data_IF_228371055414
#
_entry.id   IF_228371055414
#
_cell.length_a   1.000
_cell.length_b   1.000
_cell.length_c   1.000
_cell.angle_alpha   90.00
_cell.angle_beta   90.00
_cell.angle_gamma   90.00
#
_symmetry.space_group_name_H-M   'P 1'
#
loop_
_entity.id
_entity.type
_entity.pdbx_description
1 polymer ?
#
# COMPACT_ATOMS: atom_id res chain seq x y z
N UNK A 1 -73.98 54.82 -6.69
CA UNK A 1 -72.58 53.28 -6.64
C UNK A 1 -73.84 52.32 -5.61
N UNK A 2 -74.30 51.33 -5.84
CA UNK A 2 -75.23 50.39 -5.37
C UNK A 2 -74.63 49.50 -4.14
N UNK A 3 -75.19 49.21 -2.75
CA UNK A 3 -74.52 48.53 -1.74
C UNK A 3 -74.00 47.45 -2.43
N UNK A 4 -74.76 46.76 -3.52
CA UNK A 4 -74.19 45.93 -4.14
C UNK A 4 -72.87 45.82 -4.94
N UNK A 5 -72.53 46.90 -5.51
CA UNK A 5 -70.96 46.77 -6.05
C UNK A 5 -69.95 46.74 -5.06
N UNK A 6 -70.31 47.86 -4.24
CA UNK A 6 -69.05 47.48 -3.01
C UNK A 6 -69.10 46.12 -2.34
N UNK A 7 -70.01 45.33 -2.14
CA UNK A 7 -69.98 44.04 -1.46
C UNK A 7 -69.55 43.05 -2.07
N UNK A 8 -68.91 42.95 -3.85
CA UNK A 8 -68.48 42.64 -4.62
C UNK A 8 -67.26 42.67 -4.73
N UNK A 9 -66.85 43.94 -4.62
CA UNK A 9 -65.50 44.48 -4.32
C UNK A 9 -64.57 44.17 -3.23
N UNK A 10 -65.01 44.20 -2.62
CA UNK A 10 -64.61 43.60 -1.36
C UNK A 10 -64.55 42.24 -1.09
N UNK A 11 -65.13 41.15 -1.78
CA UNK A 11 -65.11 39.90 -1.50
C UNK A 11 -63.98 39.47 -2.91
N UNK A 12 -64.06 40.16 -3.31
CA UNK A 12 -62.79 39.99 -4.90
C UNK A 12 -61.48 39.99 -4.06
N UNK A 13 -61.34 41.59 -3.39
CA UNK A 13 -60.35 41.47 -2.12
C UNK A 13 -59.61 40.33 -1.64
N UNK A 14 -60.62 39.97 -1.16
CA UNK A 14 -60.67 39.00 0.31
C UNK A 14 -60.57 37.74 -0.48
N UNK A 15 -60.48 37.65 -1.62
CA UNK A 15 -60.35 35.93 -2.45
C UNK A 15 -59.08 36.39 -3.13
N UNK A 16 -58.44 37.64 -3.36
CA UNK A 16 -57.17 38.10 -4.31
C UNK A 16 -55.92 38.07 -2.72
N UNK A 17 -55.78 38.06 -1.64
CA UNK A 17 -55.35 38.13 -0.21
C UNK A 17 -54.98 36.55 -0.02
N UNK A 18 -56.29 35.81 0.00
CA UNK A 18 -56.20 34.75 0.27
C UNK A 18 -55.86 33.90 -0.37
N UNK A 19 -55.59 33.54 -1.82
CA UNK A 19 -54.89 32.90 -3.23
C UNK A 19 -53.19 33.45 -3.21
N UNK A 20 -52.96 34.79 -2.50
CA UNK A 20 -51.25 35.57 -2.37
C UNK A 20 -51.16 34.64 -0.94
N UNK A 21 -51.33 34.79 -0.25
CA UNK A 21 -51.29 33.93 1.18
C UNK A 21 -50.98 32.44 1.14
N UNK A 22 -51.85 31.62 0.19
CA UNK A 22 -51.74 30.37 -0.25
C UNK A 22 -50.27 30.35 -1.28
N UNK A 23 -49.88 30.80 -1.91
CA UNK A 23 -49.14 30.36 -2.63
C UNK A 23 -47.40 31.26 -2.27
N UNK A 24 -47.62 32.06 -1.12
CA UNK A 24 -46.34 31.93 0.04
C UNK A 24 -45.82 31.13 0.67
N UNK A 25 -47.31 30.04 1.45
CA UNK A 25 -46.80 28.78 2.15
C UNK A 25 -46.97 27.87 1.59
N UNK A 26 -46.80 27.41 0.25
CA UNK A 26 -46.49 26.58 -0.51
C UNK A 26 -44.80 26.63 -1.15
N UNK A 27 -44.46 28.17 -0.96
CA UNK A 27 -42.65 27.60 -1.48
C UNK A 27 -41.33 27.83 -0.55
N UNK A 28 -42.20 28.15 1.04
CA UNK A 28 -41.46 27.74 2.28
C UNK A 28 -41.15 26.55 2.29
N UNK A 29 -40.48 25.72 1.51
CA UNK A 29 -40.33 23.96 1.70
C UNK A 29 -40.20 23.65 3.19
N UNK A 30 -40.71 22.58 2.90
CA UNK A 30 -41.49 21.74 4.52
C UNK A 30 -39.93 21.76 5.45
N UNK A 31 -40.13 21.66 6.55
CA UNK A 31 -39.31 21.65 7.73
C UNK A 31 -38.54 20.53 7.41
N UNK A 32 -38.49 19.27 7.09
CA UNK A 32 -38.00 18.35 6.40
C UNK A 32 -37.27 18.90 5.09
N UNK A 33 -37.77 19.31 4.36
CA UNK A 33 -36.85 19.66 2.84
C UNK A 33 -35.84 20.22 3.28
N UNK A 34 -36.02 21.86 4.39
CA UNK A 34 -34.73 22.75 5.00
C UNK A 34 -34.08 21.56 5.69
N UNK A 35 -34.29 21.12 6.63
CA UNK A 35 -33.28 20.02 7.82
C UNK A 35 -32.59 19.02 6.43
N UNK A 36 -33.22 18.59 5.37
CA UNK A 36 -32.51 17.69 4.72
C UNK A 36 -31.62 18.66 3.85
N UNK A 37 -31.58 19.27 3.65
CA UNK A 37 -30.74 20.66 2.38
C UNK A 37 -29.69 20.34 3.57
N UNK A 38 -29.69 21.29 4.83
CA UNK A 38 -28.73 21.51 5.70
C UNK A 38 -27.39 20.11 5.60
N UNK A 39 -28.65 18.94 5.99
CA UNK A 39 -27.79 17.62 6.30
C UNK A 39 -26.56 17.73 4.97
N UNK A 40 -27.48 17.67 3.58
CA UNK A 40 -26.65 17.59 2.46
C UNK A 40 -25.41 18.47 2.38
N UNK A 41 -25.87 20.26 2.48
CA UNK A 41 -24.66 20.99 2.93
C UNK A 41 -23.74 20.80 4.07
N UNK A 42 -23.73 20.35 5.05
CA UNK A 42 -22.85 19.95 6.24
C UNK A 42 -22.12 18.84 5.58
N UNK A 43 -22.69 17.63 5.26
CA UNK A 43 -22.16 16.57 4.66
C UNK A 43 -21.24 16.94 2.86
N UNK A 44 -21.61 17.62 2.68
CA UNK A 44 -20.59 17.97 1.38
C UNK A 44 -19.20 18.95 2.03
N UNK A 45 -19.35 19.34 2.79
CA UNK A 45 -18.06 20.34 3.75
C UNK A 45 -17.33 19.06 4.43
N UNK A 46 -17.59 18.24 5.22
CA UNK A 46 -16.67 17.55 5.45
C UNK A 46 -16.27 16.34 4.68
N UNK A 47 -16.36 16.17 3.05
CA UNK A 47 -16.58 15.27 2.02
C UNK A 47 -15.34 15.19 1.62
N UNK A 48 -14.76 16.34 1.02
CA UNK A 48 -13.54 16.16 0.08
C UNK A 48 -12.44 16.79 0.22
N UNK A 49 -11.01 16.22 1.54
CA UNK A 49 -9.96 16.16 1.00
C UNK A 49 -9.84 14.97 0.17
N UNK A 50 -9.95 14.90 -1.10
CA UNK A 50 -9.70 14.37 -2.00
C UNK A 50 -7.92 14.20 -2.86
N UNK A 51 -7.87 13.72 -1.53
CA UNK A 51 -6.16 13.86 -2.12
C UNK A 51 -6.12 13.15 -3.42
N UNK A 52 -5.36 13.67 -3.97
CA UNK A 52 -4.98 13.56 -5.67
C UNK A 52 -4.72 11.58 -5.90
N UNK A 53 -5.30 10.86 -6.91
CA UNK A 53 -4.95 9.45 -6.61
C UNK A 53 -3.78 9.35 -7.13
N UNK A 54 -2.89 10.06 -7.78
CA UNK A 54 -1.89 9.85 -7.76
C UNK A 54 -0.80 9.88 -6.36
N UNK A 55 -1.01 11.09 -6.10
CA UNK A 55 -0.21 11.48 -4.55
C UNK A 55 -0.59 10.38 -3.37
N UNK A 56 -1.69 9.73 -3.19
CA UNK A 56 -1.79 8.81 -2.76
C UNK A 56 -1.07 7.15 -2.80
N UNK A 57 -0.96 7.18 -4.13
CA UNK A 57 0.02 6.05 -4.78
C UNK A 57 1.63 6.33 -4.38
N UNK A 58 1.72 7.55 -4.53
CA UNK A 58 3.04 7.70 -3.94
C UNK A 58 3.30 7.84 -2.30
N UNK A 59 2.19 8.42 -2.03
CA UNK A 59 2.29 8.05 -0.28
C UNK A 59 2.50 6.36 -0.12
N UNK A 60 2.09 6.21 -0.86
CA UNK A 60 2.03 4.29 -0.47
C UNK A 60 3.17 3.80 -0.75
N UNK A 61 3.82 3.84 -1.80
CA UNK A 61 5.05 3.86 -2.40
C UNK A 61 5.83 3.60 -1.73
N UNK A 62 5.80 5.31 -0.97
CA UNK A 62 7.65 5.83 -0.14
C UNK A 62 6.96 4.99 1.51
N UNK A 63 5.87 5.09 1.99
CA UNK A 63 5.88 4.11 2.84
C UNK A 63 6.04 2.64 3.19
N UNK A 64 5.83 1.68 1.84
CA UNK A 64 5.89 0.65 1.63
C UNK A 64 7.54 0.44 1.64
N UNK A 65 8.28 1.26 1.16
CA UNK A 65 10.22 1.13 0.61
C UNK A 65 10.18 1.76 2.33
N UNK A 66 9.83 2.80 3.34
CA UNK A 66 10.08 3.05 4.21
C UNK A 66 10.16 1.60 5.17
N UNK A 67 8.29 0.86 5.36
CA UNK A 67 9.01 -0.42 6.00
C UNK A 67 9.46 -1.51 5.82
N UNK A 68 9.93 -1.24 4.39
CA UNK A 68 11.48 -2.47 4.15
C UNK A 68 12.96 -2.03 4.91
N UNK A 69 12.78 -0.59 4.82
CA UNK A 69 14.18 -0.16 5.40
C UNK A 69 14.39 -0.16 7.15
N UNK A 70 13.06 -0.20 7.75
CA UNK A 70 12.71 -0.55 9.24
C UNK A 70 13.30 -1.75 9.22
N UNK A 71 12.65 -2.88 8.47
CA UNK A 71 13.02 -4.45 8.83
C UNK A 71 14.66 -4.65 8.45
N UNK A 72 14.63 -3.83 7.56
CA UNK A 72 16.23 -4.08 7.66
C UNK A 72 17.37 -3.78 8.45
N UNK A 73 17.01 -3.18 9.31
CA UNK A 73 17.87 -2.94 10.43
C UNK A 73 17.72 -3.75 11.53
N UNK A 74 16.73 -4.58 11.41
CA UNK A 74 16.19 -6.16 11.73
C UNK A 74 17.51 -7.18 11.25
N UNK A 75 18.52 -7.21 11.43
CA UNK A 75 20.15 -7.65 11.07
C UNK A 75 20.77 -9.00 11.95
N UNK A 76 21.03 -9.82 11.11
CA UNK A 76 21.97 -10.79 12.05
C UNK A 76 23.04 -10.86 11.07
N UNK A 77 24.44 -9.88 11.44
CA UNK A 77 25.42 -9.79 10.52
C UNK A 77 26.17 -11.21 10.29
N UNK A 78 26.12 -11.66 8.77
CA UNK A 78 27.13 -12.82 8.35
C UNK A 78 27.68 -12.19 7.27
N UNK A 79 28.75 -13.06 6.93
CA UNK A 79 29.43 -12.85 5.60
C UNK A 79 29.78 -13.77 4.68
N UNK A 80 29.04 -13.43 3.48
CA UNK A 80 28.96 -12.19 2.64
C UNK A 80 27.94 -11.05 2.80
N UNK A 81 26.68 -11.80 3.23
CA UNK A 81 25.86 -10.96 3.21
C UNK A 81 24.87 -11.25 4.40
N UNK A 82 24.42 -10.27 5.52
CA UNK A 82 23.50 -10.35 6.40
C UNK A 82 22.06 -11.18 6.27
N UNK A 83 21.90 -11.31 7.29
CA UNK A 83 20.37 -12.08 7.04
C UNK A 83 19.37 -10.97 7.68
N UNK A 84 18.74 -10.28 7.31
CA UNK A 84 17.91 -9.64 7.44
C UNK A 84 15.96 -10.03 7.72
N UNK A 85 15.25 -8.62 8.35
CA UNK A 85 14.09 -8.55 8.42
C UNK A 85 13.51 -8.10 6.95
N UNK A 86 14.21 -7.89 5.81
CA UNK A 86 14.03 -6.84 4.41
C UNK A 86 12.66 -8.00 3.77
N UNK A 87 13.25 -9.38 3.71
CA UNK A 87 12.39 -9.81 2.63
C UNK A 87 11.12 -10.48 3.75
N UNK A 88 11.03 -10.49 4.80
CA UNK A 88 8.90 -10.25 5.66
C UNK A 88 8.59 -9.01 4.81
N UNK A 89 9.20 -7.93 5.24
CA UNK A 89 8.85 -6.30 4.58
C UNK A 89 8.41 -6.40 3.15
N UNK A 90 9.16 -7.31 2.30
CA UNK A 90 8.98 -6.90 0.72
C UNK A 90 7.65 -8.27 0.69
N UNK A 91 7.51 -9.32 1.35
CA UNK A 91 6.41 -9.97 1.03
C UNK A 91 5.44 -9.14 1.47
N UNK A 92 5.16 -9.00 2.18
CA UNK A 92 4.10 -7.63 3.52
C UNK A 92 3.73 -6.85 2.44
N UNK A 93 4.42 -6.34 2.25
CA UNK A 93 4.18 -4.58 1.27
C UNK A 93 3.88 -5.29 -0.20
N UNK A 94 4.52 -5.91 -0.95
CA UNK A 94 3.96 -6.76 -2.25
C UNK A 94 2.50 -7.08 -1.71
N UNK A 95 2.07 -8.03 -0.98
CA UNK A 95 1.10 -8.55 -0.70
C UNK A 95 0.05 -7.56 -0.25
N UNK A 96 0.41 -6.19 0.59
CA UNK A 96 -0.54 -5.32 0.76
C UNK A 96 -0.99 -4.10 0.39
N UNK A 97 0.26 -3.94 -1.32
CA UNK A 97 0.42 -2.71 -2.34
C UNK A 97 -0.11 -3.70 -3.30
N UNK A 98 -0.29 -4.49 -3.59
CA UNK A 98 -0.53 -5.32 -4.96
C UNK A 98 0.80 -5.47 -5.53
N UNK A 99 0.84 -6.20 -7.13
CA UNK A 99 1.96 -6.46 -7.68
C UNK A 99 2.57 -5.17 -8.13
N UNK A 100 2.14 -4.05 -8.54
CA UNK A 100 2.94 -3.23 -9.54
C UNK A 100 3.31 -1.84 -8.43
N UNK A 101 2.56 -1.83 -7.34
CA UNK A 101 2.59 -0.76 -6.26
C UNK A 101 3.57 -1.53 -5.42
N UNK A 102 4.06 -2.67 -5.05
CA UNK A 102 5.04 -3.48 -4.34
C UNK A 102 5.87 -3.51 -4.79
N UNK A 103 5.98 -4.00 -6.24
CA UNK A 103 7.50 -3.90 -6.87
C UNK A 103 7.96 -2.29 -7.21
N UNK A 104 6.89 -1.23 -7.41
CA UNK A 104 7.00 0.70 -7.39
C UNK A 104 8.00 0.67 -6.08
N UNK A 105 7.92 0.10 -5.02
CA UNK A 105 8.39 0.22 -3.60
C UNK A 105 9.54 -0.10 -3.32
N UNK A 106 9.70 -1.42 -4.15
CA UNK A 106 11.25 -1.89 -4.06
C UNK A 106 11.99 -1.35 -4.83
N UNK A 107 11.50 -0.75 -5.77
CA UNK A 107 12.44 0.42 -6.83
C UNK A 107 13.10 1.40 -6.18
N UNK A 108 11.63 2.34 -5.74
CA UNK A 108 12.02 3.84 -4.64
C UNK A 108 13.02 2.92 -3.18
N UNK A 109 12.84 1.76 -2.75
CA UNK A 109 13.80 1.33 -1.75
C UNK A 109 15.41 2.01 -1.88
N UNK A 110 15.23 0.94 -3.03
CA UNK A 110 16.41 0.75 -3.64
C UNK A 110 16.85 2.38 -4.21
N UNK A 111 16.49 2.93 -4.97
CA UNK A 111 16.98 3.75 -5.41
C UNK A 111 17.38 4.90 -4.91
N UNK A 112 16.51 5.44 -3.57
CA UNK A 112 16.83 6.60 -2.63
C UNK A 112 17.50 5.85 -1.58
N UNK A 113 18.22 4.31 -1.85
CA UNK A 113 19.06 3.74 -1.06
C UNK A 113 20.45 4.38 -1.51
N UNK A 114 20.62 3.99 -2.84
CA UNK A 114 21.74 4.51 -3.28
C UNK A 114 22.18 6.20 -3.80
N UNK A 115 21.03 7.09 -3.41
CA UNK A 115 21.05 8.50 -3.36
C UNK A 115 21.31 8.49 -2.12
N UNK A 116 21.62 7.52 -1.18
CA UNK A 116 22.22 8.14 0.25
C UNK A 116 20.85 7.56 1.27
N UNK A 117 19.88 7.53 1.25
CA UNK A 117 18.85 7.12 2.21
C UNK A 117 19.88 6.25 3.10
N UNK A 118 19.74 6.14 4.30
CA UNK A 118 20.41 5.45 5.18
C UNK A 118 19.70 4.42 5.37
N UNK A 119 18.78 3.27 4.59
CA UNK A 119 18.14 2.17 5.29
C UNK A 119 18.08 0.82 4.73
N UNK A 120 19.29 0.63 3.71
CA UNK A 120 19.73 -0.97 4.01
C UNK A 120 20.71 -0.82 5.34
N UNK A 121 20.64 -2.51 5.19
CA UNK A 121 20.61 -3.48 6.82
C UNK A 121 22.50 -2.62 7.02
N UNK A 122 21.95 -2.65 8.50
CA UNK A 122 23.12 -1.53 9.27
C UNK A 122 23.45 -0.36 9.10
N UNK A 123 22.05 0.59 8.75
CA UNK A 123 21.61 2.00 8.67
C UNK A 123 23.00 2.19 7.03
N UNK A 124 23.42 1.84 6.15
CA UNK A 124 23.71 1.74 5.27
C UNK A 124 23.21 2.52 3.80
N UNK A 125 23.58 3.10 3.15
CA UNK A 125 22.99 3.83 1.95
C UNK A 125 24.76 4.39 1.26
N UNK A 126 23.94 5.22 0.02
CA UNK A 126 24.79 5.53 -0.73
C UNK A 126 25.65 4.69 -2.13
N UNK A 127 26.44 5.14 -3.09
CA UNK A 127 26.42 4.67 -4.43
C UNK A 127 27.18 3.51 -4.05
N UNK A 128 28.27 3.28 -3.07
CA UNK A 128 29.15 2.26 -2.43
C UNK A 128 28.36 1.07 -1.78
N UNK A 129 27.01 1.38 -1.51
CA UNK A 129 26.29 0.20 -1.51
C UNK A 129 25.91 -1.13 -2.69
N UNK A 130 26.33 -0.24 -3.29
CA UNK A 130 26.10 -0.83 -5.23
C UNK A 130 27.29 -2.16 -4.69
N UNK A 131 28.35 -1.75 -4.86
CA UNK A 131 29.99 -2.33 -4.80
C UNK A 131 29.42 -3.68 -3.43
N UNK A 132 28.61 -3.74 -2.54
CA UNK A 132 28.43 -4.70 -1.65
C UNK A 132 27.69 -5.79 -2.68
N UNK A 133 28.35 -7.10 -1.78
CA UNK A 133 27.57 -8.49 -2.39
C UNK A 133 26.54 -8.85 -2.00
N UNK A 134 25.43 -7.77 -1.00
CA UNK A 134 24.41 -8.31 -0.66
C UNK A 134 23.72 -7.58 -1.38
N UNK A 135 23.56 -6.55 -2.49
CA UNK A 135 23.21 -5.46 -3.45
C UNK A 135 22.24 -6.12 -4.33
N UNK A 136 22.84 -7.31 -5.18
CA UNK A 136 21.91 -8.15 -6.11
C UNK A 136 20.75 -8.47 -5.59
N UNK A 137 20.55 -8.91 -3.75
CA UNK A 137 19.18 -9.25 -3.63
C UNK A 137 18.59 -8.35 -3.48
N UNK A 138 18.54 -7.24 -2.90
CA UNK A 138 17.87 -5.89 -3.47
C UNK A 138 17.17 -5.86 -4.32
N UNK A 139 17.49 -5.52 -5.86
CA UNK A 139 17.66 -6.16 -7.29
C UNK A 139 16.33 -6.74 -6.92
N UNK A 140 16.53 -8.33 -6.39
CA UNK A 140 15.74 -9.12 -6.10
C UNK A 140 14.56 -9.11 -5.59
N UNK A 141 14.08 -7.82 -4.94
CA UNK A 141 12.97 -7.57 -4.23
C UNK A 141 12.17 -6.98 -5.32
N UNK A 142 12.04 -6.18 -6.09
CA UNK A 142 11.67 -5.99 -7.11
C UNK A 142 10.58 -7.08 -7.55
N UNK A 143 11.51 -8.02 -8.50
CA UNK A 143 9.86 -9.26 -9.01
C UNK A 143 9.57 -9.93 -8.05
N UNK A 144 9.79 -9.98 -6.25
CA UNK A 144 9.75 -10.72 -5.50
C UNK A 144 8.49 -9.92 -4.80
N UNK A 145 8.34 -8.53 -4.65
CA UNK A 145 7.41 -7.74 -4.31
C UNK A 145 6.19 -8.14 -5.29
N UNK A 146 6.66 -8.29 -6.48
CA UNK A 146 5.30 -8.53 -7.42
C UNK A 146 4.75 -9.91 -7.33
N UNK A 147 5.61 -10.62 -7.43
CA UNK A 147 5.30 -12.19 -6.39
C UNK A 147 4.33 -12.24 -5.94
N UNK A 148 4.72 -11.46 -4.67
CA UNK A 148 3.83 -11.37 -3.60
C UNK A 148 2.47 -10.79 -3.50
N UNK A 149 2.74 -10.09 -4.30
CA UNK A 149 1.35 -8.99 -4.65
C UNK A 149 0.25 -9.77 -5.33
N UNK A 150 0.85 -10.88 -6.28
CA UNK A 150 -0.05 -11.81 -7.25
C UNK A 150 -0.97 -12.56 -6.29
N UNK A 151 -0.35 -12.97 -5.08
CA UNK A 151 -0.86 -13.81 -4.04
C UNK A 151 -2.14 -13.61 -3.75
N UNK A 152 -2.86 -12.19 -3.49
CA UNK A 152 -3.89 -12.00 -3.73
C UNK A 152 -4.90 -11.63 -4.70
N UNK A 153 -4.16 -11.89 -6.01
CA UNK A 153 -5.34 -11.65 -7.30
C UNK A 153 -6.24 -12.67 -7.12
N UNK A 154 -7.13 -12.42 -7.71
CA UNK A 154 -7.99 -13.24 -7.92
C UNK A 154 -9.68 -13.35 -6.92
N UNK A 155 -10.59 -13.93 -7.31
CA UNK A 155 -11.85 -13.73 -6.50
C UNK A 155 -11.84 -15.20 -5.80
N UNK A 156 -11.62 -14.93 -4.31
CA UNK A 156 -11.68 -16.66 -3.85
C UNK A 156 -11.53 -16.82 -2.98
N UNK A 157 -11.51 -17.75 -2.21
CA UNK A 157 -11.30 -17.64 -0.68
C UNK A 157 -9.75 -18.25 -0.84
N UNK A 158 -8.73 -17.60 -0.07
CA UNK A 158 -7.12 -17.37 -0.12
C UNK A 158 -7.17 -18.46 0.76
N UNK A 159 -6.61 -19.73 0.33
CA UNK A 159 -6.44 -20.93 1.34
C UNK A 159 -4.76 -20.43 1.27
N UNK A 160 -4.41 -20.87 3.06
CA UNK A 160 -3.05 -20.78 3.90
C UNK A 160 -1.92 -21.04 2.78
N UNK A 161 -2.42 -22.83 2.32
CA UNK A 161 -1.51 -23.24 1.61
C UNK A 161 -1.25 -21.94 0.42
N UNK A 162 -2.03 -21.93 -0.62
CA UNK A 162 -1.84 -21.14 -1.70
C UNK A 162 -0.94 -20.10 -1.05
N UNK A 163 -1.07 -19.45 -0.21
CA UNK A 163 -0.80 -17.90 0.32
C UNK A 163 0.84 -17.86 0.49
N UNK A 164 0.85 -19.35 1.51
CA UNK A 164 2.11 -19.75 1.90
C UNK A 164 2.64 -20.25 0.60
N UNK A 165 2.60 -20.87 -0.62
CA UNK A 165 3.35 -21.28 -1.61
C UNK A 165 3.39 -20.06 -2.52
N UNK A 166 3.04 -18.89 -2.59
CA UNK A 166 2.95 -18.06 -3.31
C UNK A 166 4.14 -16.73 -2.63
N UNK A 167 3.94 -16.83 -1.08
CA UNK A 167 5.40 -16.62 -0.39
C UNK A 167 7.02 -16.81 -0.40
N UNK A 168 6.50 -18.43 -0.43
CA UNK A 168 7.44 -19.13 -0.31
C UNK A 168 8.15 -18.97 -2.14
N UNK A 169 7.61 -19.17 -3.03
CA UNK A 169 8.06 -18.60 -4.54
C UNK A 169 8.49 -17.29 -4.44
N UNK A 170 8.24 -15.98 -4.02
CA UNK A 170 9.03 -14.87 -3.39
C UNK A 170 9.91 -14.65 -3.46
N UNK A 171 9.81 -15.65 -1.79
CA UNK A 171 11.50 -15.60 -1.64
C UNK A 171 12.59 -16.21 -1.93
N UNK A 172 12.29 -17.31 -3.12
CA UNK A 172 13.29 -17.71 -3.49
C UNK A 172 13.60 -16.62 -4.72
N UNK A 173 13.03 -15.68 -5.48
CA UNK A 173 13.65 -14.65 -6.33
C UNK A 173 14.85 -13.80 -6.31
N UNK A 174 15.25 -13.57 -4.64
CA UNK A 174 16.12 -12.57 -4.17
C UNK A 174 17.46 -13.80 -4.85
N UNK A 175 17.31 -14.58 -4.53
CA UNK A 175 18.32 -15.86 -4.21
C UNK A 175 19.28 -15.86 -5.79
N UNK A 176 17.86 -15.61 -6.74
CA UNK A 176 18.52 -15.67 -8.22
C UNK A 176 18.78 -14.19 -9.20
N UNK A 177 18.91 -13.19 -8.19
CA UNK A 177 19.73 -12.16 -8.71
C UNK A 177 20.68 -11.64 -7.63
N UNK A 178 20.67 -12.70 -6.67
CA UNK A 178 21.64 -12.08 -5.53
C UNK A 178 22.63 -13.15 -5.74
N UNK A 179 22.36 -14.46 -5.58
CA UNK A 179 24.04 -15.44 -5.93
C UNK A 179 24.42 -14.78 -6.99
N UNK A 180 24.23 -14.67 -8.25
CA UNK A 180 25.19 -14.05 -9.80
C UNK A 180 26.19 -12.32 -9.15
N UNK A 181 25.04 -12.13 -8.44
CA UNK A 181 25.77 -10.62 -8.36
C UNK A 181 26.54 -10.88 -7.06
N UNK A 182 26.27 -11.54 -6.15
CA UNK A 182 27.29 -11.80 -4.76
C UNK A 182 28.56 -12.42 -5.78
N UNK A 183 28.45 -13.28 -6.99
CA UNK A 183 29.77 -13.93 -7.02
C UNK A 183 31.02 -13.05 -7.82
N UNK A 184 30.03 -12.25 -8.60
CA UNK A 184 30.82 -11.58 -9.46
C UNK A 184 31.66 -10.31 -8.63
N UNK A 185 30.49 -9.89 -7.84
CA UNK A 185 31.29 -8.87 -6.53
C UNK A 185 32.59 -9.35 -5.19
N UNK A 186 32.28 -10.61 -5.46
CA UNK A 186 33.55 -11.50 -4.63
C UNK A 186 34.65 -11.34 -5.71
N UNK A 187 34.51 -12.07 -7.04
CA UNK A 187 35.51 -12.30 -7.94
C UNK A 187 36.41 -11.47 -8.24
N UNK A 188 35.72 -9.93 -8.28
CA UNK A 188 36.46 -8.94 -8.93
C UNK A 188 37.15 -8.07 -7.25
N UNK A 189 36.62 -8.69 -6.07
CA UNK A 189 37.71 -8.43 -4.73
C UNK A 189 38.78 -9.42 -4.61
N UNK A 190 39.32 -10.25 -5.79
CA UNK A 190 40.33 -11.08 -6.12
C UNK A 190 39.77 -12.55 -4.75
N UNK A 191 38.44 -12.85 -4.39
CA UNK A 191 37.87 -13.95 -3.48
C UNK A 191 37.29 -15.01 -4.46
N UNK A 192 37.72 -15.78 -4.68
CA UNK A 192 37.29 -16.72 -5.71
C UNK A 192 36.65 -17.72 -4.85
N UNK A 193 35.17 -17.95 -4.69
CA UNK A 193 34.31 -19.14 -4.10
C UNK A 193 33.99 -19.92 -4.95
N UNK A 194 34.16 -21.11 -4.91
CA UNK A 194 33.45 -22.99 -5.77
C UNK A 194 32.05 -22.31 -5.84
N UNK A 195 31.38 -22.90 -6.73
CA UNK A 195 29.94 -22.81 -6.85
C UNK A 195 29.40 -23.32 -5.36
N UNK A 196 29.75 -24.79 -4.66
CA UNK A 196 29.22 -25.04 -3.41
C UNK A 196 29.35 -24.12 -2.49
N UNK A 197 30.64 -23.25 -2.75
CA UNK A 197 31.22 -22.18 -1.70
C UNK A 197 30.41 -20.96 -1.66
N UNK A 198 29.60 -20.48 -2.72
CA UNK A 198 28.59 -19.60 -2.94
C UNK A 198 27.39 -19.96 -2.42
N UNK A 199 27.35 -21.52 -2.64
CA UNK A 199 26.33 -21.86 -2.34
C UNK A 199 25.74 -22.18 -0.60
N UNK A 200 26.78 -22.40 -0.26
CA UNK A 200 26.64 -22.31 1.39
C UNK A 200 26.83 -20.89 1.98
N UNK A 201 27.58 -19.74 1.50
CA UNK A 201 27.44 -18.66 2.21
C UNK A 201 26.50 -17.62 1.40
N UNK A 202 25.84 -17.95 0.62
CA UNK A 202 24.74 -17.18 0.36
C UNK A 202 23.07 -17.59 0.10
N UNK A 203 23.04 -18.76 0.63
CA UNK A 203 21.64 -19.60 0.32
C UNK A 203 21.63 -20.53 1.27
N UNK A 204 22.10 -21.17 1.72
CA UNK A 204 22.33 -22.07 3.20
C UNK A 204 21.79 -21.19 4.43
N UNK A 205 22.13 -20.12 5.09
CA UNK A 205 22.05 -19.63 5.90
C UNK A 205 20.66 -19.23 6.03
N UNK A 206 20.22 -18.77 4.81
CA UNK A 206 18.82 -18.05 4.76
C UNK A 206 17.38 -18.72 4.35
N UNK A 207 17.48 -20.22 4.31
CA UNK A 207 16.36 -21.09 3.95
C UNK A 207 15.60 -20.99 4.97
N UNK A 208 16.19 -21.57 6.31
CA UNK A 208 15.52 -21.34 7.91
C UNK A 208 14.43 -20.01 8.24
N UNK A 209 15.02 -18.91 7.80
CA UNK A 209 14.75 -17.55 7.87
C UNK A 209 13.83 -17.09 6.91
N UNK A 210 13.78 -17.97 5.63
CA UNK A 210 12.86 -17.67 4.09
C UNK A 210 11.78 -18.34 4.62
N UNK A 211 11.98 -19.96 5.11
CA UNK A 211 10.59 -20.54 5.65
C UNK A 211 9.83 -19.66 6.54
N UNK A 212 10.41 -19.13 7.93
CA UNK A 212 9.80 -18.74 9.03
C UNK A 212 8.88 -17.49 8.27
N UNK A 213 9.53 -16.47 7.51
CA UNK A 213 9.37 -15.46 7.22
C UNK A 213 8.11 -15.68 6.08
N UNK A 214 8.18 -16.47 5.57
CA UNK A 214 6.97 -16.73 4.80
C UNK A 214 5.69 -17.51 5.34
N UNK A 215 6.03 -17.97 6.30
CA UNK A 215 5.18 -18.72 7.45
C UNK A 215 4.22 -17.55 8.13
N UNK A 216 4.80 -16.86 8.70
CA UNK A 216 4.83 -15.29 9.06
C UNK A 216 3.77 -14.21 8.40
N UNK A 217 4.48 -13.75 6.99
CA UNK A 217 3.37 -13.40 6.35
C UNK A 217 2.84 -13.97 5.72
N UNK A 218 2.44 -14.83 5.73
CA UNK A 218 0.85 -16.25 5.68
C UNK A 218 0.19 -15.48 6.70
N UNK A 219 0.17 -15.74 8.02
CA UNK A 219 0.09 -15.73 9.24
C UNK A 219 -0.64 -14.17 9.10
N UNK A 220 0.09 -13.49 9.37
CA UNK A 220 -0.19 -11.91 9.16
C UNK A 220 -1.26 -11.44 8.63
N UNK A 221 -0.98 -12.19 7.15
CA UNK A 221 -2.12 -11.80 5.95
C UNK A 221 -3.54 -12.21 6.00
N UNK A 222 -3.44 -13.51 6.48
CA UNK A 222 -4.53 -14.05 7.05
C UNK A 222 -5.51 -13.59 8.04
N UNK A 223 -4.85 -12.96 9.59
CA UNK A 223 -5.49 -12.73 10.22
C UNK A 223 -6.18 -11.21 9.87
N UNK A 224 -5.39 -10.25 8.98
CA UNK A 224 -5.93 -9.26 8.55
C UNK A 224 -6.84 -9.13 7.64
N UNK A 225 -6.90 -10.45 6.56
CA UNK A 225 -8.10 -10.70 5.76
C UNK A 225 -9.33 -10.73 6.62
N UNK A 226 -9.17 -11.70 7.57
CA UNK A 226 -9.89 -11.78 8.53
C UNK A 226 -10.69 -11.25 9.07
N UNK A 227 -9.73 -9.85 10.00
CA UNK A 227 -9.96 -9.10 10.54
C UNK A 227 -11.07 -7.82 9.37
N UNK A 228 -10.87 -7.58 8.44
CA UNK A 228 -11.56 -6.81 7.49
C UNK A 228 -12.79 -7.53 7.43
N UNK A 229 -13.26 -8.81 7.54
CA UNK A 229 -14.26 -9.26 6.89
C UNK A 229 -15.62 -9.28 7.97
N UNK A 230 -15.36 -9.29 9.03
CA UNK A 230 -15.74 -8.94 10.86
C UNK A 230 -16.58 -7.38 10.97
#
# INVERSE_FOLDING_TARGET
MSQSEKNFSQEHERLSQRRGGESESRNAGTPVQVARAQRQGNGAMLGQLSINPTVMMIIQVLLGAAVVGLLAQVSVPLWPVPVTGQTLGVLLVGAALGPRRGAAAMVAYMLLGIVGVPWFADFTGGIAAVLKPSFGFIIGFIPSAYVSGKALEGKGPHSLLKLFGWFTLATVLPFVFGLPYMWAVLYSLGKTLSFGGIMSAGLVPFIPGGIIKAALATIILRVFIIARRG
#
